data_IF_947051762739
#
_entry.id   IF_947051762739
#
_cell.length_a   1.000
_cell.length_b   1.000
_cell.length_c   1.000
_cell.angle_alpha   90.00
_cell.angle_beta   90.00
_cell.angle_gamma   90.00
#
_symmetry.space_group_name_H-M   'P 1'
#
loop_
_entity.id
_entity.type
_entity.pdbx_description
1 polymer ?
#
# COMPACT_ATOMS: atom_id res chain seq x y z
N UNK A 1 -26.68 20.31 54.44
CA UNK A 1 -26.22 20.35 52.66
C UNK A 1 -25.15 19.74 52.21
N UNK A 2 -25.98 18.56 51.49
CA UNK A 2 -25.06 17.97 50.71
C UNK A 2 -24.74 18.24 49.30
N UNK A 3 -23.20 18.72 49.13
CA UNK A 3 -22.62 19.26 48.13
C UNK A 3 -22.35 17.67 47.17
N UNK A 4 -23.49 18.23 46.14
CA UNK A 4 -22.88 17.29 45.39
C UNK A 4 -22.03 17.32 44.27
N UNK A 5 -21.21 16.75 44.62
CA UNK A 5 -19.82 17.33 43.72
C UNK A 5 -20.16 15.96 42.32
N UNK A 6 -20.39 16.82 41.08
CA UNK A 6 -20.41 16.46 39.94
C UNK A 6 -19.25 16.26 39.47
N UNK A 7 -18.31 15.29 39.52
CA UNK A 7 -17.46 14.92 39.39
C UNK A 7 -18.19 14.37 37.05
N UNK A 8 -18.43 15.53 36.69
CA UNK A 8 -18.40 15.25 35.31
C UNK A 8 -17.04 14.68 34.97
N UNK A 9 -17.28 13.52 34.67
CA UNK A 9 -16.44 12.73 34.13
C UNK A 9 -15.70 13.79 32.59
N UNK A 10 -14.87 13.86 32.48
CA UNK A 10 -14.25 14.18 31.58
C UNK A 10 -14.11 12.44 31.09
N UNK A 11 -14.59 11.95 29.89
CA UNK A 11 -14.58 11.27 29.05
C UNK A 11 -13.67 11.98 27.97
N UNK A 12 -12.60 11.17 28.40
CA UNK A 12 -11.10 11.90 27.44
C UNK A 12 -11.32 10.94 26.23
N UNK A 13 -11.76 11.29 25.50
CA UNK A 13 -11.94 10.68 24.20
C UNK A 13 -10.46 10.53 23.63
N UNK A 14 -9.98 9.80 23.94
CA UNK A 14 -8.70 8.97 23.42
C UNK A 14 -9.20 8.62 21.80
N UNK A 15 -9.26 9.46 20.85
CA UNK A 15 -9.26 9.50 20.26
C UNK A 15 -7.90 8.35 19.86
N UNK A 16 -8.17 6.91 19.52
CA UNK A 16 -7.14 6.28 19.23
C UNK A 16 -7.11 7.22 17.89
N UNK A 17 -6.04 7.82 17.63
CA UNK A 17 -5.58 8.13 16.58
C UNK A 17 -5.27 6.82 15.91
N UNK A 18 -5.90 5.63 15.44
CA UNK A 18 -6.19 5.17 14.62
C UNK A 18 -4.86 6.08 13.75
N UNK A 19 -3.85 5.29 13.35
CA UNK A 19 -2.51 5.92 12.82
C UNK A 19 -3.57 5.72 11.49
N UNK A 20 -4.31 6.50 10.69
CA UNK A 20 -5.07 6.48 9.46
C UNK A 20 -3.71 6.15 8.39
N UNK A 21 -3.95 4.92 7.94
CA UNK A 21 -3.08 4.79 6.50
C UNK A 21 -2.53 6.01 6.19
N UNK A 22 -1.50 5.86 5.55
CA UNK A 22 -0.71 7.27 4.94
C UNK A 22 -1.89 7.28 3.24
N UNK A 23 -2.17 8.14 2.55
CA UNK A 23 -3.05 8.10 1.64
C UNK A 23 -2.21 7.24 0.63
N UNK A 24 -2.85 6.32 0.40
CA UNK A 24 -2.26 5.25 -1.15
C UNK A 24 -1.67 5.61 -2.00
N UNK A 25 -2.38 6.70 -2.29
CA UNK A 25 -1.91 7.71 -3.57
C UNK A 25 -0.33 8.30 -3.29
N UNK A 26 -0.23 8.39 -2.12
CA UNK A 26 1.22 9.24 -1.67
C UNK A 26 2.21 7.96 -1.41
N UNK A 27 1.91 7.15 -0.89
CA UNK A 27 2.85 5.97 -0.66
C UNK A 27 3.20 5.63 -1.89
N UNK A 28 2.38 5.25 -2.78
CA UNK A 28 2.20 5.12 -3.97
C UNK A 28 3.69 5.57 -5.22
N UNK A 29 3.23 7.10 -5.14
CA UNK A 29 4.22 7.93 -5.47
C UNK A 29 5.46 7.61 -4.97
N UNK A 30 5.68 7.96 -3.33
CA UNK A 30 6.92 7.57 -2.63
C UNK A 30 7.60 6.57 -2.53
N UNK A 31 6.95 4.78 -2.75
CA UNK A 31 7.55 3.81 -3.16
C UNK A 31 7.54 3.01 -4.03
N UNK A 32 6.49 3.12 -5.34
CA UNK A 32 5.98 2.72 -6.07
C UNK A 32 6.29 3.14 -7.77
N UNK A 33 6.22 4.14 -7.77
CA UNK A 33 5.98 5.12 -9.06
C UNK A 33 7.27 4.42 -9.55
N UNK A 34 8.34 4.84 -9.19
CA UNK A 34 9.92 4.84 -10.01
C UNK A 34 9.62 3.55 -10.98
N UNK A 35 9.04 2.43 -10.26
CA UNK A 35 9.56 1.38 -11.24
C UNK A 35 7.74 0.97 -12.22
N UNK A 36 7.02 0.93 -11.30
CA UNK A 36 5.48 1.15 -11.52
C UNK A 36 4.94 2.30 -12.49
N UNK A 37 5.62 3.36 -12.41
CA UNK A 37 4.66 4.23 -13.03
C UNK A 37 3.52 5.04 -12.03
N UNK A 38 3.31 6.23 -12.00
CA UNK A 38 1.80 7.06 -11.73
C UNK A 38 0.61 6.46 -12.14
N UNK A 39 1.17 5.62 -12.93
CA UNK A 39 -0.24 5.25 -14.29
C UNK A 39 -0.38 3.57 -14.10
N UNK A 40 0.52 2.87 -13.08
CA UNK A 40 0.58 1.84 -13.09
C UNK A 40 1.11 0.72 -14.31
N UNK A 41 1.30 1.63 -15.07
CA UNK A 41 1.63 0.62 -16.24
C UNK A 41 3.07 -0.22 -16.40
N UNK A 42 4.03 0.03 -15.65
CA UNK A 42 5.06 -0.16 -15.33
C UNK A 42 6.01 0.19 -16.57
N UNK A 43 5.84 1.38 -17.31
CA UNK A 43 6.61 1.59 -18.35
C UNK A 43 7.36 2.96 -18.23
N UNK A 44 8.15 3.16 -16.89
CA UNK A 44 9.57 3.77 -16.45
C UNK A 44 10.54 2.77 -17.31
N UNK A 45 11.89 3.46 -16.87
CA UNK A 45 13.43 2.89 -17.55
C UNK A 45 13.59 1.89 -16.66
N UNK A 46 13.23 2.21 -15.25
CA UNK A 46 13.40 1.03 -13.93
C UNK A 46 12.41 -0.16 -14.10
N UNK A 47 11.19 0.14 -14.31
CA UNK A 47 10.38 -0.82 -14.65
C UNK A 47 10.36 -1.59 -15.90
N UNK A 48 10.66 -0.99 -16.96
CA UNK A 48 10.91 -1.67 -17.79
C UNK A 48 12.02 -2.74 -17.96
N UNK A 49 13.06 -2.23 -17.14
CA UNK A 49 14.21 -3.13 -17.15
C UNK A 49 14.03 -3.97 -16.24
N UNK A 50 13.30 -4.05 -14.98
CA UNK A 50 13.02 -5.21 -14.00
C UNK A 50 11.85 -5.66 -14.42
N UNK A 51 10.93 -5.91 -15.41
CA UNK A 51 9.99 -6.21 -15.50
C UNK A 51 8.58 -5.80 -14.87
N UNK A 52 8.36 -4.47 -14.80
CA UNK A 52 7.22 -4.37 -14.13
C UNK A 52 6.17 -5.00 -15.06
N UNK A 53 4.73 -5.50 -14.74
CA UNK A 53 3.97 -5.33 -15.32
C UNK A 53 2.83 -4.20 -15.59
N UNK A 54 1.82 -3.92 -16.28
CA UNK A 54 1.19 -3.12 -16.74
C UNK A 54 -0.24 -3.51 -16.00
N UNK A 55 -0.38 -2.80 -14.66
CA UNK A 55 -1.52 -3.22 -14.42
C UNK A 55 -2.99 -2.17 -14.50
N UNK A 56 -3.05 -1.43 -15.96
CA UNK A 56 -3.79 -0.95 -16.66
C UNK A 56 -4.76 -2.24 -16.61
N UNK A 57 -3.72 -3.39 -17.59
CA UNK A 57 -4.59 -4.39 -18.42
C UNK A 57 -5.51 -5.26 -17.54
N UNK A 58 -6.41 -5.60 -17.88
CA UNK A 58 -7.48 -6.75 -17.21
C UNK A 58 -6.89 -7.76 -16.81
N UNK A 59 -6.00 -8.88 -17.49
CA UNK A 59 -6.04 -9.95 -17.49
C UNK A 59 -4.93 -9.81 -16.76
N UNK A 60 -3.81 -9.05 -16.52
CA UNK A 60 -2.32 -9.08 -15.49
C UNK A 60 -3.34 -8.57 -13.90
N UNK A 61 -4.67 -8.24 -14.13
CA UNK A 61 -5.48 -8.05 -12.73
C UNK A 61 -5.94 -9.00 -12.35
N UNK A 62 -6.15 -10.19 -13.28
CA UNK A 62 -7.20 -11.10 -12.48
C UNK A 62 -6.36 -12.22 -12.51
N UNK A 63 -5.27 -12.09 -13.19
CA UNK A 63 -4.14 -12.87 -12.76
C UNK A 63 -3.48 -12.82 -11.39
N UNK A 64 -3.54 -11.93 -10.74
CA UNK A 64 -3.07 -11.27 -9.44
C UNK A 64 -3.73 -11.06 -8.32
N UNK A 65 -3.73 -11.99 -7.50
CA UNK A 65 -4.31 -12.27 -6.14
C UNK A 65 -3.88 -10.94 -5.03
N UNK A 66 -5.07 -10.61 -4.37
CA UNK A 66 -4.67 -9.71 -3.29
C UNK A 66 -3.73 -10.36 -2.26
N UNK A 67 -3.91 -11.44 -2.30
CA UNK A 67 -2.73 -11.74 -0.84
C UNK A 67 -1.43 -11.72 -1.85
N UNK A 68 -0.96 -12.45 -3.29
CA UNK A 68 0.01 -12.48 -3.41
C UNK A 68 0.38 -10.95 -3.87
N UNK A 69 -0.25 -9.91 -3.97
CA UNK A 69 0.32 -8.79 -4.51
C UNK A 69 0.29 -7.92 -2.97
N UNK A 70 0.14 -8.55 -1.85
CA UNK A 70 0.15 -7.69 -0.06
C UNK A 70 1.76 -8.68 0.28
N UNK A 71 1.79 -9.73 -0.49
CA UNK A 71 2.85 -10.69 0.29
C UNK A 71 4.48 -9.72 -0.68
N UNK A 72 3.81 -9.73 -1.95
CA UNK A 72 5.01 -9.10 -2.74
C UNK A 72 5.54 -7.65 -2.17
N UNK A 73 4.56 -7.06 -2.11
CA UNK A 73 5.06 -5.53 -1.21
C UNK A 73 5.62 -5.37 -0.11
N UNK A 74 5.03 -6.80 0.82
CA UNK A 74 5.49 -6.84 2.32
C UNK A 74 6.91 -7.21 2.59
N UNK A 75 7.32 -7.93 1.48
CA UNK A 75 8.43 -9.45 1.93
C UNK A 75 9.53 -9.44 0.50
N UNK A 76 8.80 -8.38 -0.49
CA UNK A 76 9.68 -7.95 -1.80
C UNK A 76 9.65 -9.01 -2.74
N UNK A 77 9.93 -9.27 -4.10
CA UNK A 77 9.87 -10.59 -5.04
C UNK A 77 10.77 -10.17 -6.02
N UNK A 78 11.22 -11.34 -5.70
CA UNK A 78 12.62 -12.05 -6.66
C UNK A 78 11.74 -12.87 -8.21
N UNK A 79 13.11 -12.39 -9.37
CA UNK A 79 12.43 -13.33 -10.56
C UNK A 79 12.68 -14.44 -10.18
N UNK A 80 12.86 -15.42 -11.46
CA UNK A 80 13.03 -17.02 -11.69
C UNK A 80 14.32 -17.28 -11.34
N UNK A 81 15.27 -16.19 -11.61
CA UNK A 81 16.58 -16.72 -11.13
C UNK A 81 17.19 -16.30 -9.64
N UNK A 82 16.28 -16.06 -8.71
CA UNK A 82 16.52 -16.01 -7.59
C UNK A 82 17.08 -13.73 -7.47
N UNK A 83 17.02 -13.28 -8.37
CA UNK A 83 17.62 -11.78 -8.29
C UNK A 83 16.14 -10.69 -7.79
N UNK A 84 16.55 -9.85 -6.69
CA UNK A 84 15.20 -8.85 -6.16
C UNK A 84 15.13 -8.12 -7.26
N UNK A 85 14.13 -7.73 -7.26
CA UNK A 85 13.65 -7.07 -8.59
C UNK A 85 12.33 -6.04 -8.00
N UNK A 86 12.01 -5.97 -6.71
CA UNK A 86 11.02 -5.57 -5.79
C UNK A 86 11.79 -5.94 -4.51
N UNK A 87 12.28 -4.36 -3.55
CA UNK A 87 12.52 -4.67 -2.36
C UNK A 87 11.26 -4.84 -0.93
N UNK A 88 11.27 -5.38 -0.14
CA UNK A 88 10.35 -5.02 0.77
C UNK A 88 9.74 -3.75 1.50
N UNK A 89 9.08 -3.61 1.70
CA UNK A 89 8.45 -1.93 2.01
C UNK A 89 8.43 -2.35 3.77
N UNK A 90 9.21 -2.12 4.13
CA UNK A 90 9.67 -2.41 5.76
C UNK A 90 9.06 -1.25 6.20
N UNK A 91 9.06 0.26 5.74
CA UNK A 91 8.83 1.13 6.54
C UNK A 91 6.85 1.21 6.43
N UNK A 92 6.85 0.55 5.59
CA UNK A 92 4.79 0.36 5.79
C UNK A 92 3.81 -0.18 6.65
N UNK A 93 2.68 -0.02 7.03
CA UNK A 93 2.35 -0.49 7.99
C UNK A 93 1.41 -1.94 7.03
N UNK A 94 1.12 -3.05 7.69
CA UNK A 94 0.20 -3.71 7.11
C UNK A 94 -1.29 -2.91 6.10
N UNK A 95 -1.36 -2.34 7.23
CA UNK A 95 -2.66 -1.63 6.78
C UNK A 95 -2.56 -0.59 5.57
N UNK A 96 -0.88 -0.06 5.25
CA UNK A 96 -0.50 0.66 3.97
C UNK A 96 -0.60 -0.18 3.14
N UNK A 97 0.29 -1.38 3.32
CA UNK A 97 0.19 -1.75 1.92
C UNK A 97 -1.23 -2.71 1.70
N UNK A 98 -2.68 -3.02 2.49
CA UNK A 98 -3.59 -2.92 1.74
C UNK A 98 -4.10 -2.15 1.23
N UNK A 99 -4.02 -0.54 1.29
CA UNK A 99 -4.88 0.48 1.27
C UNK A 99 -3.92 0.34 -0.67
N UNK A 100 -2.32 0.15 -0.62
CA UNK A 100 -1.68 0.03 -1.94
C UNK A 100 -2.24 -0.90 -2.84
N UNK A 101 -2.32 -2.36 -2.68
CA UNK A 101 -2.81 -3.41 -2.90
C UNK A 101 -4.62 -2.71 -3.80
N UNK A 102 -5.24 -1.99 -2.90
CA UNK A 102 -6.62 -1.13 -3.07
C UNK A 102 -6.33 -0.72 -3.83
N UNK A 103 -5.54 0.37 -4.02
CA UNK A 103 -5.05 1.24 -5.24
C UNK A 103 -4.91 1.33 -6.68
N UNK A 104 -3.70 0.11 -6.60
CA UNK A 104 -3.49 -0.63 -7.58
C UNK A 104 -4.67 -1.16 -8.75
N UNK A 105 -5.27 -1.74 -7.96
CA UNK A 105 -6.60 -2.05 -8.44
C UNK A 105 -7.49 -1.16 -9.40
N UNK A 106 -7.11 0.24 -8.85
CA UNK A 106 -8.02 1.56 -9.61
C UNK A 106 -7.18 2.17 -11.31
N UNK A 107 -6.19 0.98 -10.89
CA UNK A 107 -5.93 1.41 -12.57
C UNK A 107 -6.26 0.33 -13.97
N UNK A 108 -6.68 -0.49 -13.44
CA UNK A 108 -7.68 -1.23 -14.62
C UNK A 108 -8.34 -0.21 -15.61
N UNK A 109 -8.77 -0.88 -16.47
CA UNK A 109 -9.35 0.13 -17.53
C UNK A 109 -10.28 -0.96 -18.30
#
# INVERSE_FOLDING_TARGET
MKKIILFAGVMGFAAALAASAADPKDNWSASCARCHGADGKGQTNMGKRLGAKDYSDASVQAALTDDAAFKAIKEGFKDKDGKSVMRPAANLSDDDIKGLVTYMRTFKK
#
